data_IF_780595568740
#
_entry.id   IF_780595568740
#
_cell.length_a   1.000
_cell.length_b   1.000
_cell.length_c   1.000
_cell.angle_alpha   90.00
_cell.angle_beta   90.00
_cell.angle_gamma   90.00
#
_symmetry.space_group_name_H-M   'P 1'
#
loop_
_entity.id
_entity.type
_entity.pdbx_description
1 polymer ?
#
# COMPACT_ATOMS: atom_id res chain seq x y z
N UNK A 1 24.69 -19.10 -0.92
CA UNK A 1 24.27 -20.62 -0.90
C UNK A 1 23.63 -20.53 -2.42
N UNK A 2 24.12 -21.28 -3.37
CA UNK A 2 24.33 -22.75 -2.91
C UNK A 2 23.12 -24.10 -3.13
N UNK A 3 22.88 -23.53 -4.63
CA UNK A 3 22.10 -24.68 -5.42
C UNK A 3 23.31 -25.56 -6.80
N UNK A 4 23.12 -26.55 -6.60
CA UNK A 4 23.74 -27.41 -7.38
C UNK A 4 23.25 -26.82 -9.09
N UNK A 5 21.80 -26.78 -9.11
CA UNK A 5 21.32 -26.31 -10.38
C UNK A 5 21.43 -24.74 -10.62
N UNK A 6 21.88 -25.07 -11.61
CA UNK A 6 21.76 -23.27 -12.75
C UNK A 6 20.66 -23.14 -13.06
N UNK A 7 19.40 -22.74 -12.06
CA UNK A 7 18.22 -22.49 -12.87
C UNK A 7 18.04 -21.26 -13.38
N UNK A 8 17.59 -20.96 -15.10
CA UNK A 8 18.08 -19.41 -15.32
C UNK A 8 16.65 -18.85 -14.68
N UNK A 9 16.04 -19.38 -14.29
CA UNK A 9 15.12 -18.22 -12.95
C UNK A 9 15.66 -17.88 -12.10
N UNK A 10 16.91 -18.32 -11.53
CA UNK A 10 17.70 -17.77 -10.13
C UNK A 10 18.30 -16.09 -10.46
N UNK A 11 18.48 -16.19 -11.98
CA UNK A 11 19.84 -14.96 -12.37
C UNK A 11 18.67 -13.94 -12.72
N UNK A 12 17.14 -14.12 -12.66
CA UNK A 12 16.16 -13.13 -13.06
C UNK A 12 15.98 -12.45 -12.60
N UNK A 13 15.31 -11.56 -13.07
CA UNK A 13 14.12 -10.35 -12.40
C UNK A 13 12.83 -11.23 -11.70
N UNK A 14 12.65 -11.33 -10.40
CA UNK A 14 10.86 -11.75 -10.10
C UNK A 14 10.06 -10.21 -10.49
N UNK A 15 9.20 -10.65 -9.88
CA UNK A 15 8.13 -10.07 -10.11
C UNK A 15 7.09 -10.12 -8.93
N UNK A 16 6.68 -8.76 -7.85
CA UNK A 16 5.95 -9.51 -7.15
C UNK A 16 4.90 -8.84 -6.79
N UNK A 17 3.74 -8.67 -5.88
CA UNK A 17 2.50 -8.13 -5.31
C UNK A 17 2.78 -7.04 -4.74
N UNK A 18 1.88 -6.21 -4.48
CA UNK A 18 1.45 -5.04 -2.85
C UNK A 18 1.49 -6.33 -1.82
N UNK A 19 0.83 -7.54 -2.02
CA UNK A 19 0.78 -8.33 -0.45
C UNK A 19 2.17 -9.22 0.19
N UNK A 20 3.39 -8.85 -1.07
CA UNK A 20 4.59 -8.79 -0.44
C UNK A 20 5.67 -7.60 -0.28
N UNK A 21 5.64 -6.64 -0.88
CA UNK A 21 5.63 -5.22 -0.29
C UNK A 21 6.22 -5.18 0.71
N UNK A 22 7.41 -4.61 1.38
CA UNK A 22 7.60 -4.25 2.68
C UNK A 22 7.35 -5.39 3.74
N UNK A 23 6.98 -6.57 3.44
CA UNK A 23 6.78 -7.36 4.67
C UNK A 23 7.97 -8.09 4.78
N UNK A 24 8.22 -8.00 6.28
CA UNK A 24 9.03 -8.38 7.06
C UNK A 24 9.75 -9.82 7.17
N UNK A 25 8.55 -10.32 7.27
CA UNK A 25 8.59 -11.66 7.30
C UNK A 25 9.10 -12.76 6.35
N UNK A 26 8.91 -12.05 4.94
CA UNK A 26 9.58 -12.11 3.69
C UNK A 26 11.20 -12.07 3.93
N UNK A 27 11.84 -11.44 4.56
CA UNK A 27 13.29 -11.33 4.37
C UNK A 27 13.87 -11.55 5.85
N UNK A 28 12.88 -12.20 6.93
CA UNK A 28 13.33 -12.95 7.88
C UNK A 28 12.86 -14.01 7.79
N UNK A 29 14.09 -14.83 7.66
CA UNK A 29 15.67 -14.75 8.20
C UNK A 29 17.01 -13.97 7.52
N UNK A 30 17.50 -13.78 7.74
CA UNK A 30 18.61 -13.44 6.76
C UNK A 30 18.79 -13.50 5.56
N UNK A 31 18.34 -15.32 5.68
CA UNK A 31 18.68 -16.46 4.47
C UNK A 31 17.74 -16.20 3.26
N UNK A 32 16.24 -15.90 3.76
CA UNK A 32 15.91 -15.44 3.03
C UNK A 32 15.51 -14.63 2.18
N UNK A 33 15.89 -13.14 2.58
CA UNK A 33 16.10 -12.16 2.60
C UNK A 33 17.07 -11.90 1.68
N UNK A 34 18.61 -12.86 1.69
CA UNK A 34 19.30 -12.92 0.74
C UNK A 34 18.92 -13.50 -0.83
N UNK A 35 17.75 -14.40 -1.08
CA UNK A 35 17.29 -14.93 -1.75
C UNK A 35 16.55 -14.26 -2.64
N UNK A 36 15.87 -13.02 -1.76
CA UNK A 36 14.88 -12.49 -2.22
C UNK A 36 15.84 -11.13 -3.16
N UNK A 37 16.82 -10.62 -2.19
CA UNK A 37 17.21 -9.93 -3.06
C UNK A 37 18.41 -10.34 -3.79
N UNK A 38 18.97 -11.40 -4.55
CA UNK A 38 19.05 -12.19 -5.33
C UNK A 38 18.31 -12.11 -6.55
N UNK A 39 17.12 -12.61 -6.79
CA UNK A 39 16.20 -12.62 -7.60
C UNK A 39 15.57 -10.82 -8.01
N UNK A 40 16.36 -9.88 -7.34
CA UNK A 40 15.34 -8.65 -7.55
C UNK A 40 13.96 -8.65 -7.26
N UNK A 41 13.70 -9.16 -6.60
CA UNK A 41 11.82 -8.75 -6.72
C UNK A 41 11.72 -7.86 -6.60
N UNK A 42 10.80 -7.36 -7.33
CA UNK A 42 10.71 -5.86 -7.51
C UNK A 42 8.88 -6.05 -7.06
N UNK A 43 8.14 -5.61 -5.65
CA UNK A 43 7.03 -5.63 -5.87
C UNK A 43 6.54 -4.11 -5.40
N UNK A 44 5.12 -3.72 -6.35
CA UNK A 44 4.60 -2.62 -5.81
C UNK A 44 3.54 -2.23 -4.84
N UNK A 45 3.28 -0.98 -4.32
CA UNK A 45 2.70 -0.96 -3.20
C UNK A 45 2.33 0.56 -3.68
N UNK A 46 0.49 0.40 -2.34
CA UNK A 46 -0.06 1.81 -3.00
C UNK A 46 0.54 3.13 -1.88
N UNK A 47 1.07 4.01 -2.75
CA UNK A 47 2.12 5.31 -2.28
C UNK A 47 1.43 6.31 -1.59
N UNK A 48 1.02 5.74 -0.55
CA UNK A 48 0.26 6.96 0.44
C UNK A 48 1.30 8.40 1.07
N UNK A 49 0.61 9.50 0.85
CA UNK A 49 1.54 9.92 1.43
C UNK A 49 1.02 10.50 3.02
N UNK A 50 2.02 10.09 3.62
CA UNK A 50 1.63 10.75 5.11
C UNK A 50 1.25 12.07 5.33
N UNK A 51 0.23 11.98 6.37
CA UNK A 51 -0.78 13.37 6.81
C UNK A 51 -1.00 13.26 8.00
N UNK A 52 -1.35 14.65 8.66
CA UNK A 52 -1.22 14.66 10.48
C UNK A 52 -2.69 13.68 10.90
N UNK A 53 -3.40 12.92 9.93
CA UNK A 53 -4.29 12.16 10.43
C UNK A 53 -3.84 10.26 10.65
N UNK A 54 -2.70 10.36 9.66
CA UNK A 54 -1.83 9.24 9.38
C UNK A 54 -0.84 9.30 10.41
N UNK A 55 -0.31 9.91 10.77
CA UNK A 55 0.46 10.59 12.20
C UNK A 55 -0.12 9.69 13.50
N UNK A 56 -1.64 10.27 13.88
CA UNK A 56 -2.38 10.11 14.92
C UNK A 56 -2.72 8.80 14.26
N UNK A 57 -3.12 8.24 13.27
CA UNK A 57 -3.47 6.82 13.36
C UNK A 57 -1.98 5.94 13.58
N UNK A 58 -1.13 6.18 13.42
CA UNK A 58 0.06 5.23 13.83
C UNK A 58 0.30 5.34 15.28
N UNK A 59 0.03 6.75 16.09
CA UNK A 59 0.38 6.45 17.36
C UNK A 59 -0.45 5.66 18.20
N UNK A 60 -1.76 6.05 17.70
CA UNK A 60 -3.05 5.07 18.72
C UNK A 60 -2.76 3.88 18.22
N UNK A 61 -2.44 3.34 17.01
CA UNK A 61 -2.34 1.90 16.51
C UNK A 61 -1.24 1.05 17.47
N UNK A 62 0.01 1.91 17.59
CA UNK A 62 0.72 1.21 17.90
C UNK A 62 0.91 1.48 19.69
N UNK A 63 0.07 2.37 20.31
CA UNK A 63 -0.16 2.31 20.91
C UNK A 63 -0.87 1.02 21.71
N UNK A 64 -2.38 1.04 21.02
CA UNK A 64 -2.93 -0.60 20.96
C UNK A 64 -2.41 -1.81 21.02
N UNK A 65 -1.43 -1.46 19.63
CA UNK A 65 -1.48 -3.29 18.89
C UNK A 65 0.27 -2.64 18.80
N UNK A 66 1.10 -2.91 19.76
CA UNK A 66 2.45 -2.70 20.03
C UNK A 66 3.96 -3.73 18.87
N UNK A 67 3.17 -4.39 18.80
CA UNK A 67 3.76 -5.74 17.99
C UNK A 67 3.37 -5.85 16.78
N UNK A 68 2.32 -4.70 16.17
CA UNK A 68 2.27 -5.03 14.93
C UNK A 68 2.24 -3.72 14.71
N UNK A 69 2.42 -3.42 12.99
CA UNK A 69 2.58 -1.96 12.14
C UNK A 69 1.21 -1.73 11.53
N UNK A 70 0.81 -0.78 11.08
CA UNK A 70 -0.38 -0.18 10.61
C UNK A 70 0.44 0.09 9.36
N UNK A 71 -0.02 -0.47 8.41
CA UNK A 71 0.56 -1.23 6.58
C UNK A 71 -0.04 -0.43 6.08
N UNK A 72 -0.35 0.00 4.82
CA UNK A 72 -0.94 0.52 3.60
C UNK A 72 -2.45 -0.39 3.61
N UNK A 73 -2.20 -1.07 3.89
CA UNK A 73 -3.98 -2.09 3.88
C UNK A 73 -4.24 -1.31 4.90
N UNK A 74 -3.59 -1.13 6.45
CA UNK A 74 -4.23 -0.95 7.51
C UNK A 74 -4.82 0.69 7.42
N UNK A 75 -4.35 1.36 6.60
CA UNK A 75 -4.55 3.06 6.32
C UNK A 75 -5.92 2.71 5.48
N UNK A 76 -5.88 2.17 4.23
CA UNK A 76 -6.61 2.30 3.08
C UNK A 76 -8.19 1.66 3.97
N UNK A 77 -8.08 0.58 4.65
CA UNK A 77 -9.04 -0.24 5.47
C UNK A 77 -10.06 0.54 6.36
N UNK A 78 -8.85 1.66 7.20
CA UNK A 78 -9.29 2.43 8.46
C UNK A 78 -10.34 3.50 7.22
N UNK A 79 -9.76 4.17 6.23
CA UNK A 79 -10.61 5.14 5.49
C UNK A 79 -12.01 4.33 4.99
N UNK A 80 -11.84 3.08 4.59
CA UNK A 80 -13.14 2.58 3.92
C UNK A 80 -14.10 2.32 4.83
N UNK A 81 -13.63 1.77 6.17
CA UNK A 81 -14.77 1.81 7.66
C UNK A 81 -15.25 3.24 8.12
N UNK A 82 -14.04 4.20 7.61
CA UNK A 82 -14.84 5.43 8.25
C UNK A 82 -16.03 5.67 7.17
N UNK A 83 -15.52 5.66 5.99
CA UNK A 83 -16.46 6.10 4.87
C UNK A 83 -17.84 5.33 4.96
N UNK A 84 -17.94 4.12 5.37
CA UNK A 84 -18.85 3.43 5.46
C UNK A 84 -19.44 3.49 6.80
N UNK A 85 -19.11 3.90 7.81
CA UNK A 85 -19.36 4.58 9.22
C UNK A 85 -20.62 5.82 9.50
N UNK A 86 -19.47 6.58 8.58
CA UNK A 86 -20.34 8.15 8.44
C UNK A 86 -21.53 8.11 7.46
N UNK A 87 -21.39 7.21 6.32
CA UNK A 87 -23.06 7.06 5.44
C UNK A 87 -23.68 6.44 6.51
N UNK A 88 -23.41 5.57 7.40
CA UNK A 88 -24.67 4.84 8.09
C UNK A 88 -25.06 5.81 9.31
N UNK A 89 -24.46 6.51 9.68
CA UNK A 89 -25.01 8.03 10.52
C UNK A 89 -25.55 8.99 9.88
N UNK A 90 -25.24 8.99 9.00
CA UNK A 90 -25.72 10.27 7.50
C UNK A 90 -27.28 9.93 7.35
N UNK A 91 -26.74 8.64 6.99
CA UNK A 91 -28.45 8.37 6.36
C UNK A 91 -29.72 7.73 7.58
N UNK A 92 -28.99 7.49 8.78
CA UNK A 92 -29.62 7.02 10.02
C UNK A 92 -30.07 5.17 10.09
N UNK A 93 -29.57 5.05 8.89
CA UNK A 93 -29.97 3.42 9.02
C UNK A 93 -28.62 2.31 8.53
N UNK A 94 -29.15 1.38 8.86
CA UNK A 94 -28.32 0.10 8.41
C UNK A 94 -28.68 -0.31 6.74
N UNK A 95 -29.74 0.25 6.15
CA UNK A 95 -30.03 -0.16 5.07
C UNK A 95 -29.32 0.50 3.69
N UNK A 96 -28.25 -0.77 3.38
CA UNK A 96 -27.31 -0.73 2.28
C UNK A 96 -27.76 0.12 0.86
N UNK A 97 -29.01 0.01 0.38
CA UNK A 97 -29.13 0.66 -0.87
C UNK A 97 -29.46 2.30 -0.51
N UNK A 98 -29.65 2.56 0.93
CA UNK A 98 -29.33 3.92 1.58
C UNK A 98 -28.60 4.78 1.40
N UNK A 99 -27.42 3.76 2.28
CA UNK A 99 -25.78 4.05 2.36
C UNK A 99 -25.19 4.22 1.12
N UNK A 100 -25.48 3.46 0.27
CA UNK A 100 -24.83 3.95 -1.04
C UNK A 100 -25.24 4.60 -1.78
N UNK A 101 -26.46 5.14 -2.02
CA UNK A 101 -27.29 6.17 -2.68
C UNK A 101 -26.65 7.56 -1.77
N UNK A 102 -26.46 7.46 -0.28
CA UNK A 102 -25.82 8.82 0.14
C UNK A 102 -24.28 9.00 -0.07
N UNK A 103 -23.62 7.72 -0.31
CA UNK A 103 -21.91 7.84 -0.45
C UNK A 103 -22.68 7.79 -1.90
N UNK A 104 -22.80 7.62 -2.93
CA UNK A 104 -22.71 8.32 -4.38
C UNK A 104 -22.80 9.84 -4.56
N UNK A 105 -24.01 10.12 -3.40
CA UNK A 105 -24.35 11.75 -3.72
C UNK A 105 -23.24 12.45 -2.88
N UNK A 106 -23.08 11.93 -1.75
CA UNK A 106 -21.57 12.70 -1.16
C UNK A 106 -20.21 13.02 -2.24
N UNK A 107 -19.66 12.21 -2.75
CA UNK A 107 -18.82 12.00 -4.20
C UNK A 107 -19.08 13.03 -4.93
N UNK A 108 -20.15 12.77 -5.88
CA UNK A 108 -20.53 13.58 -6.91
C UNK A 108 -20.35 14.79 -5.90
N UNK A 109 -20.93 15.02 -4.79
CA UNK A 109 -21.63 16.74 -4.57
C UNK A 109 -19.82 17.19 -3.64
N UNK A 110 -18.61 16.38 -3.12
CA UNK A 110 -18.02 16.75 -2.43
C UNK A 110 -16.53 16.88 -3.65
N UNK A 111 -16.87 16.34 -4.69
CA UNK A 111 -15.61 16.17 -6.10
C UNK A 111 -14.37 15.71 -5.64
N UNK A 112 -14.57 14.70 -4.92
CA UNK A 112 -13.03 14.47 -4.71
C UNK A 112 -12.40 14.95 -3.39
N UNK A 113 -12.82 15.64 -2.35
CA UNK A 113 -12.54 16.46 -1.80
C UNK A 113 -12.71 15.39 0.13
N UNK A 114 -12.75 14.31 -0.12
CA UNK A 114 -12.94 13.82 0.50
C UNK A 114 -11.14 13.40 1.60
N UNK A 115 -10.88 13.70 2.19
CA UNK A 115 -9.72 13.78 3.20
C UNK A 115 -9.62 12.97 4.09
N UNK A 116 -8.80 11.67 4.22
CA UNK A 116 -8.57 10.82 4.96
C UNK A 116 -7.72 10.25 5.63
N UNK A 117 -7.12 8.98 6.39
CA UNK A 117 -5.73 9.11 6.45
C UNK A 117 -4.81 8.25 5.46
N UNK A 118 -5.02 8.05 4.41
CA UNK A 118 -4.41 8.14 2.92
C UNK A 118 -4.42 9.05 2.33
N UNK A 119 -5.14 10.22 2.67
CA UNK A 119 -4.88 12.13 1.89
C UNK A 119 -5.99 12.09 1.15
N UNK A 120 -6.06 12.39 0.23
CA UNK A 120 -7.11 12.91 -0.60
C UNK A 120 -7.75 11.61 -1.32
N UNK A 121 -9.05 11.53 -1.32
CA UNK A 121 -9.53 10.40 -2.01
C UNK A 121 -10.78 11.17 -3.14
N UNK A 122 -10.52 10.91 -4.16
CA UNK A 122 -11.15 10.77 -5.49
C UNK A 122 -11.51 9.40 -6.40
N UNK A 123 -12.69 9.23 -6.77
CA UNK A 123 -13.09 8.30 -6.74
C UNK A 123 -13.87 7.90 -8.49
N UNK A 124 -13.41 7.03 -9.27
CA UNK A 124 -13.69 6.65 -10.62
C UNK A 124 -15.35 6.58 -10.93
N UNK A 125 -15.85 6.66 -12.07
CA UNK A 125 -17.49 6.75 -12.46
C UNK A 125 -18.09 5.11 -12.14
N UNK A 126 -16.69 3.84 -11.65
CA UNK A 126 -16.95 2.40 -11.50
C UNK A 126 -17.43 2.85 -9.87
N UNK A 127 -17.23 4.04 -9.15
CA UNK A 127 -17.24 3.72 -7.90
C UNK A 127 -15.77 3.49 -7.12
N UNK A 128 -14.86 3.16 -7.77
CA UNK A 128 -13.52 2.30 -7.27
C UNK A 128 -13.05 4.16 -7.11
N UNK A 129 -12.00 3.92 -6.00
CA UNK A 129 -10.97 5.31 -5.78
C UNK A 129 -9.92 5.38 -6.73
N UNK A 130 -9.82 6.21 -7.09
CA UNK A 130 -8.93 6.59 -8.39
C UNK A 130 -7.42 6.55 -7.44
N UNK A 131 -6.77 5.72 -8.25
CA UNK A 131 -4.99 5.73 -7.78
C UNK A 131 -4.51 6.70 -7.99
N UNK A 132 -3.37 6.91 -7.31
CA UNK A 132 -2.55 8.02 -7.38
C UNK A 132 -1.38 7.75 -7.66
N UNK A 133 -0.41 7.47 -6.94
CA UNK A 133 0.96 6.55 -6.90
C UNK A 133 1.05 5.43 -6.54
N UNK A 134 2.08 4.66 -6.81
CA UNK A 134 2.40 3.41 -6.26
C UNK A 134 3.87 3.36 -6.15
N UNK A 135 4.57 3.07 -5.24
CA UNK A 135 6.17 2.46 -4.73
C UNK A 135 6.01 1.18 -5.33
N UNK A 136 7.12 1.29 -6.00
CA UNK A 136 8.16 0.35 -6.67
C UNK A 136 9.11 -0.51 -5.40
N UNK A 137 8.72 -1.48 -4.91
CA UNK A 137 9.77 -1.61 -3.35
C UNK A 137 10.81 -2.69 -3.99
N UNK A 138 11.66 -3.24 -3.89
CA UNK A 138 12.77 -4.22 -3.45
C UNK A 138 13.80 -4.26 -2.35
N UNK A 139 13.80 -5.67 -2.40
CA UNK A 139 15.31 -6.03 -1.33
C UNK A 139 16.73 -5.79 -1.59
N UNK A 140 17.34 -5.11 -1.19
CA UNK A 140 18.79 -4.86 -1.19
C UNK A 140 19.57 -5.66 -0.11
N UNK A 141 20.34 -5.72 0.26
CA UNK A 141 21.25 -5.69 1.48
C UNK A 141 22.19 -4.69 2.07
N UNK A 142 22.07 -4.24 3.05
CA UNK A 142 22.56 -3.18 3.67
C UNK A 142 23.25 -3.40 4.88
N UNK A 143 24.61 -3.06 4.72
CA UNK A 143 25.82 -3.68 5.96
C UNK A 143 25.69 -5.55 6.59
N UNK A 144 24.89 -6.17 5.26
CA UNK A 144 24.56 -7.59 5.61
C UNK A 144 23.51 -8.09 5.76
N UNK A 145 22.75 -6.92 6.13
CA UNK A 145 21.22 -7.34 6.35
C UNK A 145 20.15 -6.85 5.16
N UNK A 146 19.31 -7.90 4.71
CA UNK A 146 18.21 -7.69 3.71
C UNK A 146 17.10 -6.59 4.54
N UNK A 147 17.04 -5.57 3.33
CA UNK A 147 16.08 -4.53 3.25
C UNK A 147 14.89 -4.06 2.37
N UNK A 148 13.82 -3.94 2.64
CA UNK A 148 13.12 -3.12 1.50
C UNK A 148 13.86 -1.87 1.21
N UNK A 149 13.80 -1.48 -0.37
CA UNK A 149 14.00 -0.11 -0.16
C UNK A 149 13.06 0.78 -1.49
N UNK A 150 12.66 1.62 -1.83
CA UNK A 150 12.10 2.06 -2.67
C UNK A 150 13.10 2.14 -3.89
N UNK A 151 12.67 1.65 -5.07
CA UNK A 151 13.24 1.26 -6.56
C UNK A 151 12.78 2.37 -7.42
N UNK A 152 11.35 2.91 -6.96
CA UNK A 152 10.90 3.72 -8.21
C UNK A 152 9.54 4.36 -7.77
N UNK A 153 8.45 4.76 -8.35
CA UNK A 153 7.49 4.62 -8.14
C UNK A 153 6.97 5.54 -9.95
N UNK A 154 5.37 4.41 -9.70
CA UNK A 154 4.71 5.09 -10.94
C UNK A 154 3.70 5.85 -10.18
N UNK A 155 3.44 7.19 -11.72
CA UNK A 155 2.41 7.76 -11.18
C UNK A 155 1.38 7.63 -12.33
N UNK A 156 0.15 7.81 -11.84
CA UNK A 156 -0.94 7.66 -12.45
C UNK A 156 -1.13 8.74 -13.42
N UNK A 157 -0.84 9.86 -12.70
CA UNK A 157 -1.45 11.36 -13.78
C UNK A 157 -0.94 11.25 -14.97
N UNK A 158 0.50 10.79 -15.14
CA UNK A 158 1.37 10.86 -16.42
C UNK A 158 1.68 9.27 -16.74
N UNK A 159 1.40 8.49 -16.48
CA UNK A 159 1.45 7.33 -16.46
C UNK A 159 3.01 6.66 -16.70
N UNK A 160 3.57 7.39 -15.64
CA UNK A 160 5.08 7.16 -15.42
C UNK A 160 5.91 6.32 -14.64
N UNK A 161 6.63 5.52 -14.59
CA UNK A 161 7.54 5.12 -13.90
C UNK A 161 8.96 6.49 -13.95
N UNK A 162 9.04 6.66 -12.61
CA UNK A 162 10.52 7.37 -12.19
C UNK A 162 11.16 6.38 -11.30
N UNK A 163 12.29 5.77 -11.97
CA UNK A 163 13.55 4.41 -11.51
C UNK A 163 14.28 5.76 -10.37
N UNK A 164 14.51 5.13 -9.29
CA UNK A 164 15.52 5.57 -8.30
C UNK A 164 16.62 4.24 -8.10
N UNK A 165 16.35 3.76 -8.45
CA UNK A 165 17.37 2.41 -8.85
C UNK A 165 16.47 0.87 -9.51
N UNK A 166 17.13 1.08 -10.78
CA UNK A 166 16.78 -0.36 -11.54
C UNK A 166 17.23 -1.45 -10.37
N UNK A 167 15.81 -2.38 -10.75
CA UNK A 167 15.83 -3.80 -9.95
C UNK A 167 17.25 -4.82 -10.45
#
# INVERSE_FOLDING_TARGET
SGSTYNYPWSTLPWFGTDGQADDAKIITPTSTGNLVAQVKLASTVFAATNNTKTQALFSEFASKYPTQTCDSYCLGAYDDVWLGAMATIQTGSNNGTAIQAYLQQYISTYNGSLFGVTGSMSFQASGDRTPTAYLIEKVVIQSGTPKWVNAGTWDYTTDTITWTSVP
#
